data_IF_478004281270
#
_entry.id   IF_478004281270
#
_cell.length_a   1.000
_cell.length_b   1.000
_cell.length_c   1.000
_cell.angle_alpha   90.00
_cell.angle_beta   90.00
_cell.angle_gamma   90.00
#
_symmetry.space_group_name_H-M   'P 1'
#
loop_
_entity.id
_entity.type
_entity.pdbx_description
1 polymer ?
#
# COMPACT_ATOMS: atom_id res chain seq x y z
N UNK A 1 3.75 -6.79 13.09
CA UNK A 1 4.87 -5.88 12.29
C UNK A 1 4.27 -6.00 10.94
N UNK A 2 3.87 -4.79 10.32
CA UNK A 2 3.30 -4.76 8.93
C UNK A 2 4.67 -4.66 7.95
N UNK A 3 4.52 -5.36 6.75
CA UNK A 3 5.16 -5.57 5.04
C UNK A 3 4.78 -4.81 4.40
N UNK A 4 5.39 -4.57 3.25
CA UNK A 4 4.80 -4.00 2.07
C UNK A 4 5.28 -4.47 0.92
N UNK A 5 4.50 -4.85 -0.18
CA UNK A 5 5.81 -5.83 -1.09
C UNK A 5 4.34 -5.43 -2.89
N UNK A 6 4.35 -6.23 -3.57
CA UNK A 6 4.29 -5.72 -5.22
C UNK A 6 3.32 -7.30 -5.25
N UNK A 7 2.51 -7.17 -6.04
CA UNK A 7 1.50 -8.51 -6.63
C UNK A 7 2.27 -9.62 -7.34
N UNK A 8 3.20 -9.42 -8.24
CA UNK A 8 4.14 -9.96 -8.65
C UNK A 8 4.96 -10.89 -7.99
N UNK A 9 5.46 -10.34 -7.00
CA UNK A 9 6.55 -10.70 -5.39
C UNK A 9 5.46 -12.27 -5.06
N UNK A 10 4.12 -12.17 -5.70
CA UNK A 10 3.16 -13.17 -4.73
C UNK A 10 3.93 -14.40 -5.62
N UNK A 11 4.60 -14.93 -6.23
CA UNK A 11 4.80 -16.04 -6.79
C UNK A 11 6.26 -16.55 -6.20
N UNK A 12 6.89 -15.77 -5.53
CA UNK A 12 7.79 -16.24 -4.92
C UNK A 12 7.90 -16.28 -3.00
N UNK A 13 6.47 -15.95 -3.12
CA UNK A 13 5.91 -16.10 -1.64
C UNK A 13 6.22 -17.48 -0.62
N UNK A 14 5.53 -17.94 0.54
CA UNK A 14 5.73 -18.94 0.76
C UNK A 14 4.08 -19.14 1.52
N UNK A 15 3.02 -19.86 0.83
CA UNK A 15 1.45 -20.14 1.20
C UNK A 15 1.48 -19.22 2.64
N UNK A 16 2.47 -19.31 3.63
CA UNK A 16 2.06 -18.64 4.68
C UNK A 16 1.57 -17.03 4.84
N UNK A 17 2.99 -16.67 4.03
CA UNK A 17 2.83 -15.16 3.63
C UNK A 17 1.94 -14.40 2.50
N UNK A 18 1.69 -15.74 1.29
CA UNK A 18 0.61 -14.90 0.33
C UNK A 18 -0.85 -15.19 1.28
N UNK A 19 -1.19 -16.22 2.56
CA UNK A 19 -1.75 -15.85 3.68
C UNK A 19 -2.28 -14.28 4.27
N UNK A 20 -1.60 -13.87 4.37
CA UNK A 20 -1.09 -12.24 5.28
C UNK A 20 -1.42 -11.17 4.14
N UNK A 21 -1.52 -11.23 2.63
CA UNK A 21 -1.52 -10.45 1.88
C UNK A 21 -2.83 -9.69 1.94
N UNK A 22 -2.90 -8.52 1.64
CA UNK A 22 -3.76 -7.58 1.45
C UNK A 22 -3.67 -6.71 0.46
N UNK A 23 -4.65 -6.13 -0.50
CA UNK A 23 -4.45 -5.33 -1.34
C UNK A 23 -4.93 -3.97 -0.84
N UNK A 24 -4.04 -2.94 -1.18
CA UNK A 24 -4.32 -1.60 -1.19
C UNK A 24 -4.26 -0.31 -2.80
N UNK A 25 -4.22 -1.30 -3.04
CA UNK A 25 -4.23 -0.96 -4.80
C UNK A 25 -5.74 -0.43 -4.81
N UNK A 26 -6.24 0.38 -6.42
CA UNK A 26 -7.43 1.21 -5.91
C UNK A 26 -8.26 -0.29 -6.91
N UNK A 27 -7.56 -0.76 -7.64
CA UNK A 27 -7.75 -1.70 -8.80
C UNK A 27 -7.35 -2.81 -8.65
N UNK A 28 -7.44 -3.72 -7.80
CA UNK A 28 -6.60 -4.99 -7.35
C UNK A 28 -6.56 -6.13 -9.55
N UNK A 29 -5.65 -6.51 -9.09
CA UNK A 29 -5.00 -7.45 -10.56
C UNK A 29 -5.91 -8.66 -10.63
N UNK A 30 -6.43 -8.57 -11.66
CA UNK A 30 -7.16 -10.07 -11.97
C UNK A 30 -6.57 -11.33 -11.54
N UNK A 31 -7.44 -12.37 -11.26
CA UNK A 31 -6.89 -13.47 -10.71
C UNK A 31 -6.29 -13.58 -9.74
N UNK A 32 -6.00 -12.62 -9.11
CA UNK A 32 -5.48 -12.58 -7.56
C UNK A 32 -7.16 -12.32 -6.61
N UNK A 33 -6.71 -13.59 -5.39
CA UNK A 33 -8.05 -13.51 -4.99
C UNK A 33 -7.76 -13.27 -2.85
N UNK A 34 -7.34 -11.60 -2.89
CA UNK A 34 -7.11 -11.82 -1.21
C UNK A 34 -7.71 -10.63 -0.73
N UNK A 35 -7.50 -10.01 0.24
CA UNK A 35 -8.58 -9.61 1.13
C UNK A 35 -8.31 -7.89 0.48
N UNK A 36 -9.25 -6.86 0.69
CA UNK A 36 -9.00 -5.38 0.02
C UNK A 36 -9.15 -4.39 1.29
N UNK A 37 -8.44 -3.68 1.31
CA UNK A 37 -8.23 -2.96 2.71
C UNK A 37 -8.20 -0.93 1.44
N UNK A 38 -9.90 -0.65 1.17
CA UNK A 38 -10.11 -0.21 0.62
C UNK A 38 -9.53 1.69 1.00
N UNK A 39 -9.66 1.86 2.28
CA UNK A 39 -9.48 3.09 2.97
C UNK A 39 -8.21 3.53 2.66
N UNK A 40 -6.98 2.41 2.37
CA UNK A 40 -5.58 2.74 1.39
C UNK A 40 -5.36 2.89 0.46
N UNK A 41 -6.55 2.93 -0.13
CA UNK A 41 -6.34 3.53 -1.85
C UNK A 41 -6.72 4.54 -1.86
N UNK A 42 -5.57 4.85 -3.12
CA UNK A 42 -6.03 6.32 -3.71
C UNK A 42 -7.07 6.57 -4.10
N UNK A 43 -7.83 7.17 -4.28
CA UNK A 43 -8.37 8.39 -4.89
C UNK A 43 -8.75 7.92 -7.05
N UNK A 44 -9.51 7.56 -7.29
CA UNK A 44 -9.75 7.44 -8.57
C UNK A 44 -8.70 9.25 -9.10
N UNK A 45 -9.22 10.31 -8.96
CA UNK A 45 -9.05 11.37 -9.62
C UNK A 45 -7.36 11.37 -9.09
N UNK A 46 -6.74 10.68 -8.28
CA UNK A 46 -5.14 11.02 -7.73
C UNK A 46 -4.58 10.15 -8.73
N UNK A 47 -5.51 8.99 -8.67
CA UNK A 47 -4.35 7.86 -9.73
C UNK A 47 -4.33 8.39 -11.17
N UNK A 48 -5.46 9.24 -11.76
CA UNK A 48 -5.79 9.26 -12.95
C UNK A 48 -4.55 10.45 -13.48
N UNK A 49 -5.02 11.48 -12.63
CA UNK A 49 -3.81 12.55 -12.91
C UNK A 49 -2.45 12.21 -13.06
N UNK A 50 -2.04 11.50 -11.86
CA UNK A 50 -0.74 10.88 -11.73
C UNK A 50 -0.22 9.84 -13.32
N UNK A 51 -1.50 9.22 -14.14
CA UNK A 51 -1.05 8.15 -14.85
C UNK A 51 -1.34 9.23 -16.13
N UNK A 52 -1.64 10.82 -16.20
CA UNK A 52 -2.08 11.70 -17.10
C UNK A 52 -0.63 12.66 -17.19
N UNK A 53 -0.04 12.94 -15.88
CA UNK A 53 0.91 13.45 -16.02
C UNK A 53 1.73 13.37 -14.52
N UNK A 54 2.47 12.51 -14.72
CA UNK A 54 2.92 11.72 -13.43
C UNK A 54 4.06 12.97 -12.51
N UNK A 55 3.75 13.81 -11.57
CA UNK A 55 4.09 14.62 -10.57
C UNK A 55 3.95 13.60 -8.85
N UNK A 56 5.10 12.87 -8.94
CA UNK A 56 5.53 12.27 -7.62
C UNK A 56 4.97 13.60 -6.30
N UNK A 57 5.44 14.26 -6.09
CA UNK A 57 4.58 15.47 -5.50
C UNK A 57 3.34 16.12 -5.40
N UNK A 58 2.89 16.08 -6.25
CA UNK A 58 1.53 16.23 -6.19
C UNK A 58 0.70 14.94 -5.70
N UNK A 59 1.03 13.60 -6.21
CA UNK A 59 0.20 12.64 -5.44
C UNK A 59 0.65 12.09 -4.39
N UNK A 60 1.88 12.29 -3.63
CA UNK A 60 2.01 12.68 -2.09
C UNK A 60 0.86 13.63 -1.50
N UNK A 61 1.10 14.80 -1.90
CA UNK A 61 0.31 15.97 -1.22
C UNK A 61 -1.49 15.26 -1.50
N UNK A 62 -1.15 15.21 -2.84
CA UNK A 62 -3.28 14.53 -2.73
C UNK A 62 -3.38 13.18 -2.06
N UNK A 63 -2.57 12.29 -1.90
CA UNK A 63 -2.87 11.19 -0.82
C UNK A 63 -2.72 11.47 0.50
N UNK A 64 -2.08 12.33 1.44
CA UNK A 64 -1.88 12.25 2.72
C UNK A 64 -3.14 13.02 2.62
N UNK A 65 -3.69 13.98 1.97
CA UNK A 65 -4.50 15.22 1.91
C UNK A 65 -6.31 14.45 2.09
N UNK A 66 -6.14 13.67 0.94
CA UNK A 66 -7.40 13.00 0.58
C UNK A 66 -7.43 11.37 1.39
N UNK A 67 -6.57 10.57 1.27
CA UNK A 67 -6.55 9.66 2.14
C UNK A 67 -6.36 9.19 3.44
N UNK A 68 -4.84 9.36 3.94
CA UNK A 68 -4.22 9.40 5.13
C UNK A 68 -5.04 10.35 6.37
N UNK A 69 -4.86 11.67 5.69
CA UNK A 69 -5.71 12.59 7.34
C UNK A 69 -6.84 12.18 7.94
N UNK A 70 -7.67 10.99 6.96
CA UNK A 70 -9.07 10.64 7.11
C UNK A 70 -9.21 9.60 7.92
N UNK A 71 -8.38 8.71 8.08
CA UNK A 71 -8.11 7.76 8.61
C UNK A 71 -7.02 7.39 10.03
N UNK A 72 -7.08 7.06 11.38
CA UNK A 72 -6.24 7.06 12.41
C UNK A 72 -4.86 6.17 11.79
N UNK A 73 -3.93 6.40 11.88
CA UNK A 73 -2.21 5.17 11.87
C UNK A 73 -2.39 4.45 13.02
N UNK A 74 -2.70 4.52 14.51
CA UNK A 74 -2.75 3.51 14.96
C UNK A 74 -3.57 2.68 14.96
N UNK A 75 -5.05 3.04 14.74
CA UNK A 75 -5.85 2.08 14.06
C UNK A 75 -5.88 0.84 13.21
N UNK A 76 -5.46 2.07 12.52
CA UNK A 76 -4.88 0.97 10.27
C UNK A 76 -3.96 0.60 10.93
N UNK A 77 -2.62 0.57 11.58
CA UNK A 77 -1.81 0.05 12.19
C UNK A 77 -2.19 -1.61 12.86
N UNK A 78 -2.94 -1.19 14.00
CA UNK A 78 -3.60 -2.77 14.69
C UNK A 78 -4.27 -3.62 13.92
N UNK A 79 -5.37 -2.99 12.90
CA UNK A 79 -5.96 -4.07 12.05
C UNK A 79 -5.57 -4.55 11.25
N UNK A 80 -4.31 -3.89 10.77
CA UNK A 80 -3.76 -4.83 9.59
C UNK A 80 -2.09 -5.27 10.28
N UNK A 81 -1.80 -5.14 11.26
CA UNK A 81 -0.94 -6.13 12.17
C UNK A 81 -0.73 -7.14 11.35
N UNK A 82 0.77 -8.00 11.24
CA UNK A 82 1.05 -9.11 10.80
C UNK A 82 0.40 -9.32 9.18
N UNK A 83 -0.05 -8.45 8.72
CA UNK A 83 -0.24 -8.28 7.22
C UNK A 83 0.76 -7.91 6.02
N UNK A 84 1.15 -8.20 5.05
CA UNK A 84 1.67 -7.73 3.72
C UNK A 84 0.71 -6.89 3.09
N UNK A 85 0.97 -5.56 2.51
CA UNK A 85 0.40 -4.93 1.51
C UNK A 85 0.40 -4.51 0.50
N UNK A 86 0.01 -4.64 -0.40
CA UNK A 86 0.63 -5.19 -2.11
C UNK A 86 -0.13 -4.16 -2.83
N UNK A 87 0.75 -3.28 -3.53
CA UNK A 87 -0.26 -2.66 -4.67
C UNK A 87 1.34 -2.77 -5.88
N UNK A 88 1.07 -2.47 -7.18
CA UNK A 88 1.27 -2.58 -8.16
C UNK A 88 3.43 -2.52 -8.83
N UNK A 89 3.71 -1.57 -8.41
CA UNK A 89 5.30 -1.37 -8.33
C UNK A 89 6.00 -2.25 -7.80
N UNK A 90 7.24 -1.97 -8.33
CA UNK A 90 8.48 -2.70 -7.41
C UNK A 90 8.88 -1.72 -6.93
N UNK A 91 9.92 -2.47 -5.79
CA UNK A 91 10.35 -1.56 -4.60
C UNK A 91 11.23 -0.19 -5.28
N UNK A 92 11.88 -0.31 -6.09
CA UNK A 92 12.78 0.66 -6.62
C UNK A 92 11.72 2.02 -7.27
N UNK A 93 10.48 1.89 -7.93
CA UNK A 93 9.24 2.55 -8.46
C UNK A 93 8.64 2.98 -7.40
N UNK A 94 7.62 4.51 -7.82
CA UNK A 94 7.13 5.18 -6.81
C UNK A 94 5.82 4.62 -7.19
N UNK A 95 5.12 4.37 -5.29
CA UNK A 95 4.17 3.23 -5.45
C UNK A 95 3.67 3.78 -4.13
N UNK A 96 2.19 4.00 -3.86
CA UNK A 96 1.41 4.79 -2.82
C UNK A 96 1.99 4.14 -1.25
N UNK A 97 2.23 2.73 -1.22
CA UNK A 97 2.35 1.71 -0.28
C UNK A 97 3.66 2.05 0.45
N UNK A 98 5.03 3.12 -0.25
CA UNK A 98 5.92 3.42 0.29
C UNK A 98 5.43 5.10 1.21
N UNK A 99 4.62 5.45 0.38
CA UNK A 99 3.71 6.48 1.69
C UNK A 99 3.30 5.73 2.76
N UNK A 100 2.45 4.56 2.40
CA UNK A 100 1.83 4.48 3.93
C UNK A 100 3.20 3.57 4.88
N UNK A 101 4.07 3.33 4.33
CA UNK A 101 5.35 3.26 5.25
C UNK A 101 5.58 3.78 6.13
N UNK A 102 5.88 5.38 4.94
CA UNK A 102 6.97 6.59 5.86
C UNK A 102 5.70 6.79 7.07
N UNK A 103 4.02 6.46 6.73
CA UNK A 103 2.85 7.25 7.45
C UNK A 103 3.04 6.31 8.70
N UNK A 104 3.25 4.66 8.75
CA UNK A 104 2.97 4.45 9.71
C UNK A 104 4.34 4.38 10.87
N UNK A 105 5.88 4.79 9.91
CA UNK A 105 7.12 5.25 10.83
C UNK A 105 6.92 6.64 11.03
N UNK A 106 6.60 7.62 10.83
CA UNK A 106 6.20 8.87 11.37
C UNK A 106 5.18 8.70 12.67
N UNK A 107 4.35 7.80 13.01
CA UNK A 107 4.05 7.64 14.27
C UNK A 107 3.98 6.68 14.63
N UNK A 108 5.69 5.97 14.95
CA UNK A 108 6.02 5.33 15.37
C UNK A 108 6.25 3.31 15.48
N UNK A 109 5.52 2.92 14.48
CA UNK A 109 5.53 2.41 14.04
C UNK A 109 6.36 1.35 12.88
N UNK A 110 6.98 0.14 13.32
CA UNK A 110 7.49 -0.61 12.07
C UNK A 110 7.21 -0.69 11.17
N UNK A 111 7.17 -0.39 9.96
CA UNK A 111 7.21 -0.91 8.54
C UNK A 111 8.18 -1.24 7.31
N UNK A 112 8.29 -1.94 6.72
CA UNK A 112 9.27 -2.45 6.02
C UNK A 112 8.95 -3.10 4.37
N UNK A 113 9.48 -2.84 3.18
CA UNK A 113 9.32 -3.65 2.32
C UNK A 113 9.84 -5.36 2.88
N UNK A 114 8.87 -6.19 1.93
CA UNK A 114 9.22 -7.17 2.53
C UNK A 114 10.56 -7.70 1.35
N UNK A 115 11.87 -8.60 2.07
CA UNK A 115 12.71 -9.33 1.15
C UNK A 115 12.40 -10.43 1.09
N UNK A 116 12.87 -10.67 -0.56
CA UNK A 116 12.17 -11.99 -0.71
C UNK A 116 12.93 -12.50 -2.09
#
# INVERSE_FOLDING_TARGET
>A
MIYTSYFAAMRRMTEEQKSRCVCIALWPPKGVSIPIYSNLAPTKKILLDYKKNPDTKKYIQGYCFHVLSRIDPHEVYEYLDNNILLCYEKPDEFCHRHIVADWFKAYGHECEELKI
#
